data_IF_195841735952
#
_entry.id   IF_195841735952
#
_cell.length_a   1.000
_cell.length_b   1.000
_cell.length_c   1.000
_cell.angle_alpha   90.00
_cell.angle_beta   90.00
_cell.angle_gamma   90.00
#
_symmetry.space_group_name_H-M   'P 1'
#
loop_
_entity.id
_entity.type
_entity.pdbx_description
1 polymer ?
#
# COMPACT_ATOMS: atom_id res chain seq x y z
N UNK A 1 14.07 23.47 -6.46
CA UNK A 1 13.70 22.16 -6.33
C UNK A 1 14.05 20.92 -5.33
N UNK A 2 12.92 20.20 -5.44
CA UNK A 2 13.96 19.06 -4.79
C UNK A 2 13.61 17.72 -5.04
N UNK A 3 14.32 16.41 -4.36
CA UNK A 3 13.96 15.09 -5.10
C UNK A 3 12.89 14.52 -4.19
N UNK A 4 12.46 13.67 -4.21
CA UNK A 4 11.16 13.36 -2.94
C UNK A 4 10.86 11.71 -2.86
N UNK A 5 11.92 11.03 -1.94
CA UNK A 5 11.36 9.37 -2.66
C UNK A 5 10.04 8.82 -2.64
N UNK A 6 9.03 9.47 -2.20
CA UNK A 6 7.38 8.84 -2.87
C UNK A 6 7.04 9.13 -4.38
N UNK A 7 7.92 10.65 -4.92
CA UNK A 7 7.55 10.70 -6.39
C UNK A 7 8.51 9.55 -7.26
N UNK A 8 9.71 8.97 -7.05
CA UNK A 8 10.36 8.21 -7.65
C UNK A 8 9.97 6.58 -7.29
N UNK A 9 9.62 6.40 -5.83
CA UNK A 9 8.91 5.41 -5.89
C UNK A 9 7.35 4.95 -6.45
N UNK A 10 6.36 6.04 -6.86
CA UNK A 10 5.58 5.89 -7.30
C UNK A 10 5.91 5.70 -8.73
N UNK A 11 6.81 6.41 -9.52
CA UNK A 11 7.34 6.52 -10.89
C UNK A 11 7.54 5.20 -10.96
N UNK A 12 8.64 4.59 -10.26
CA UNK A 12 9.52 3.24 -10.69
C UNK A 12 8.09 2.49 -10.35
N UNK A 13 6.98 2.21 -9.77
CA UNK A 13 6.65 1.17 -9.75
C UNK A 13 5.19 1.50 -10.84
N UNK A 14 4.78 2.42 -11.09
CA UNK A 14 3.71 2.95 -12.15
C UNK A 14 4.55 2.52 -13.96
N UNK A 15 5.79 2.28 -14.09
CA UNK A 15 6.89 1.74 -15.00
C UNK A 15 6.93 0.46 -15.11
N UNK A 16 6.85 -0.02 -14.13
CA UNK A 16 7.19 -0.99 -13.99
C UNK A 16 5.58 -2.20 -13.93
N UNK A 17 5.08 -1.57 -14.14
CA UNK A 17 3.08 -2.22 -14.09
C UNK A 17 2.88 -1.69 -15.52
N UNK A 18 3.47 -0.53 -16.55
CA UNK A 18 3.32 -0.33 -17.79
C UNK A 18 4.12 -1.45 -18.78
N UNK A 19 5.45 -1.58 -18.07
CA UNK A 19 6.36 -2.78 -18.41
C UNK A 19 5.14 -3.89 -18.73
N UNK A 20 4.94 -4.15 -17.52
CA UNK A 20 3.81 -5.75 -17.54
C UNK A 20 2.66 -5.70 -18.74
N UNK A 21 2.07 -4.63 -19.13
CA UNK A 21 1.58 -4.93 -20.12
C UNK A 21 1.75 -4.21 -21.48
N UNK A 22 2.68 -3.71 -21.05
CA UNK A 22 3.25 -2.71 -23.02
C UNK A 22 4.75 -3.82 -22.93
N UNK A 23 5.31 -4.60 -22.77
CA UNK A 23 6.59 -5.90 -22.50
C UNK A 23 7.68 -4.83 -23.08
N UNK A 24 7.94 -3.32 -22.74
CA UNK A 24 9.07 -2.82 -23.22
C UNK A 24 9.44 -2.53 -22.07
N UNK A 25 11.31 -2.60 -22.31
CA UNK A 25 12.39 -2.66 -21.76
C UNK A 25 12.88 -1.39 -21.31
N UNK A 26 12.51 -0.22 -22.39
CA UNK A 26 13.04 1.21 -21.77
C UNK A 26 12.10 1.56 -20.74
N UNK A 27 11.08 0.82 -20.33
CA UNK A 27 9.96 1.37 -18.88
C UNK A 27 10.48 0.65 -18.00
N UNK A 28 11.10 -0.40 -18.04
CA UNK A 28 11.99 -1.38 -17.15
C UNK A 28 13.09 -0.54 -16.72
N UNK A 29 13.98 -0.65 -17.62
CA UNK A 29 15.34 -0.24 -17.24
C UNK A 29 15.35 1.45 -16.63
N UNK A 30 14.24 2.58 -16.96
CA UNK A 30 14.37 3.62 -15.92
C UNK A 30 13.78 3.21 -14.72
N UNK A 31 12.62 1.79 -14.46
CA UNK A 31 11.93 1.66 -13.54
C UNK A 31 13.24 1.78 -12.55
N UNK A 32 14.02 0.19 -13.08
CA UNK A 32 15.03 0.15 -12.38
C UNK A 32 15.79 0.85 -11.98
N UNK A 33 16.54 1.64 -12.78
CA UNK A 33 16.92 2.93 -12.18
C UNK A 33 16.86 3.83 -10.88
N UNK A 34 15.47 4.00 -11.06
CA UNK A 34 14.84 4.82 -9.66
C UNK A 34 14.95 3.71 -8.90
N UNK A 35 14.34 2.30 -8.92
CA UNK A 35 14.69 1.28 -7.77
C UNK A 35 16.29 1.61 -7.16
N UNK A 36 17.39 1.88 -7.94
CA UNK A 36 18.49 1.47 -7.62
C UNK A 36 18.77 2.65 -6.46
N UNK A 37 18.29 4.10 -7.09
CA UNK A 37 18.00 5.67 -6.78
C UNK A 37 17.91 5.38 -5.50
N UNK A 38 16.53 4.67 -5.28
CA UNK A 38 15.95 4.36 -3.66
C UNK A 38 16.56 3.60 -3.14
N UNK A 39 17.43 2.40 -3.44
CA UNK A 39 18.62 1.87 -2.86
C UNK A 39 19.76 2.98 -2.49
N UNK A 40 20.40 3.71 -2.60
CA UNK A 40 21.15 5.10 -2.70
C UNK A 40 20.70 5.63 -1.42
N UNK A 41 19.49 5.97 -1.29
CA UNK A 41 18.37 6.67 -0.32
C UNK A 41 18.25 6.27 1.03
N UNK A 42 18.89 4.92 1.39
CA UNK A 42 18.67 4.61 2.79
C UNK A 42 19.21 5.01 3.67
N UNK A 43 18.70 5.23 4.57
CA UNK A 43 19.17 6.07 6.33
C UNK A 43 19.71 5.26 7.09
N UNK A 44 20.66 5.56 7.73
CA UNK A 44 21.58 5.16 8.62
C UNK A 44 20.55 4.41 10.07
N UNK A 45 19.08 4.89 9.76
CA UNK A 45 17.69 4.79 10.88
C UNK A 45 16.83 3.41 10.35
N UNK A 46 17.60 2.68 9.51
CA UNK A 46 16.83 1.58 8.98
C UNK A 46 15.57 1.76 7.79
N UNK A 47 15.40 3.21 7.76
CA UNK A 47 14.36 3.48 6.55
C UNK A 47 15.27 4.30 5.15
N UNK A 48 14.54 5.61 4.57
CA UNK A 48 15.18 6.15 3.86
C UNK A 48 15.05 7.23 4.16
N UNK A 49 16.02 7.84 3.17
CA UNK A 49 16.30 9.90 2.90
C UNK A 49 14.58 9.94 2.65
N UNK A 50 13.78 10.53 2.87
CA UNK A 50 12.57 11.15 2.00
C UNK A 50 12.26 12.58 1.23
N UNK A 51 13.45 13.18 1.36
CA UNK A 51 13.35 14.62 0.83
C UNK A 51 14.96 15.29 0.18
N UNK A 52 15.46 15.02 -0.55
CA UNK A 52 16.63 15.95 -0.57
C UNK A 52 16.91 17.12 -1.66
N UNK A 53 17.39 18.38 -1.32
CA UNK A 53 17.21 19.16 -2.05
C UNK A 53 18.60 19.26 -3.73
N UNK A 54 17.79 19.04 -4.68
CA UNK A 54 18.44 18.38 -6.04
C UNK A 54 19.67 19.47 -6.43
N UNK A 55 19.84 20.85 -6.17
CA UNK A 55 21.04 21.67 -6.56
C UNK A 55 22.37 21.49 -5.05
N UNK A 56 21.88 21.11 -4.09
CA UNK A 56 23.02 21.05 -2.94
C UNK A 56 22.96 19.65 -2.47
N UNK A 57 22.45 18.21 -2.84
CA UNK A 57 22.06 17.35 -1.94
C UNK A 57 21.95 17.10 -0.76
N UNK A 58 21.54 18.54 0.08
CA UNK A 58 21.24 18.90 1.26
C UNK A 58 20.14 17.49 1.63
N UNK A 59 20.21 17.01 2.72
CA UNK A 59 18.78 16.32 3.15
C UNK A 59 17.91 17.45 4.06
N UNK A 60 17.16 17.03 3.89
CA UNK A 60 15.59 17.66 4.22
C UNK A 60 15.23 16.80 5.64
N UNK A 61 14.89 17.91 6.66
CA UNK A 61 14.04 17.20 7.59
C UNK A 61 12.81 16.65 7.79
N UNK A 62 12.13 16.62 5.86
CA UNK A 62 10.88 16.32 5.62
C UNK A 62 10.57 15.03 5.87
N UNK A 63 9.58 14.17 6.47
CA UNK A 63 9.31 12.88 5.97
C UNK A 63 7.25 12.75 5.94
N UNK A 64 7.20 12.13 5.10
CA UNK A 64 6.29 11.52 4.78
C UNK A 64 5.78 10.42 5.33
N UNK A 65 4.20 10.04 5.72
CA UNK A 65 3.65 8.86 6.62
C UNK A 65 4.00 7.69 5.48
N UNK A 66 4.07 8.01 4.10
CA UNK A 66 3.60 7.36 2.71
C UNK A 66 4.43 6.77 2.03
N UNK A 67 6.07 7.08 2.29
CA UNK A 67 6.96 7.17 1.36
C UNK A 67 7.88 5.84 1.31
N UNK A 68 7.88 5.61 2.63
CA UNK A 68 8.45 4.03 3.22
C UNK A 68 7.60 3.07 2.36
N UNK A 69 6.25 2.84 2.22
CA UNK A 69 5.62 1.50 1.99
C UNK A 69 5.58 1.55 0.61
N UNK A 70 5.62 3.07 0.10
CA UNK A 70 6.00 3.38 -1.48
C UNK A 70 6.80 3.01 -1.82
N UNK A 71 8.05 3.00 -1.19
CA UNK A 71 9.66 2.58 -1.44
C UNK A 71 9.48 1.00 -1.72
N UNK A 72 9.24 0.48 -0.42
CA UNK A 72 9.22 -0.80 -0.59
C UNK A 72 8.43 -1.59 -1.01
N UNK A 73 7.13 -1.25 -1.76
CA UNK A 73 6.09 -1.42 -2.75
C UNK A 73 7.25 -1.65 -4.46
N UNK A 74 7.74 -0.58 -4.78
CA UNK A 74 8.54 0.05 -5.80
C UNK A 74 9.40 -1.13 -6.01
N UNK A 75 10.26 -1.18 -4.91
CA UNK A 75 11.34 -2.16 -5.12
C UNK A 75 10.96 -3.76 -5.11
N UNK A 76 10.02 -4.29 -4.43
CA UNK A 76 9.10 -5.59 -4.40
C UNK A 76 8.92 -5.57 -6.22
N UNK A 77 8.16 -4.53 -6.91
CA UNK A 77 7.46 -4.75 -8.19
C UNK A 77 8.29 -4.56 -9.25
N UNK A 78 9.45 -4.35 -9.31
CA UNK A 78 10.53 -4.16 -9.79
C UNK A 78 11.11 -5.58 -9.74
N UNK A 79 11.32 -5.83 -8.60
CA UNK A 79 12.02 -7.21 -8.07
C UNK A 79 11.40 -8.26 -8.80
N UNK A 80 10.03 -8.48 -8.62
CA UNK A 80 9.30 -9.69 -9.37
C UNK A 80 9.72 -9.40 -11.45
N UNK A 81 9.86 -8.38 -11.48
CA UNK A 81 10.64 -8.26 -13.24
C UNK A 81 11.20 -8.80 -13.44
N UNK A 82 12.42 -8.15 -13.01
CA UNK A 82 13.96 -8.36 -13.18
C UNK A 82 14.63 -9.36 -12.53
N UNK A 83 14.60 -10.12 -10.79
CA UNK A 83 15.11 -10.52 -10.34
C UNK A 83 16.19 -10.00 -9.53
N UNK A 84 16.49 -9.12 -9.77
CA UNK A 84 17.56 -8.25 -8.54
C UNK A 84 17.55 -8.67 -7.46
N UNK A 85 17.93 -9.57 -6.52
CA UNK A 85 18.32 -9.91 -5.39
C UNK A 85 18.66 -8.47 -4.60
N UNK A 86 18.87 -7.72 -5.00
CA UNK A 86 19.50 -6.41 -3.95
C UNK A 86 18.38 -5.79 -3.86
N UNK A 87 17.43 -5.66 -4.56
CA UNK A 87 16.33 -4.92 -4.58
C UNK A 87 15.32 -5.75 -3.27
N UNK A 88 15.01 -7.34 -3.19
CA UNK A 88 14.67 -7.80 -2.05
C UNK A 88 15.54 -7.82 -1.45
N UNK A 89 16.59 -8.42 -0.91
CA UNK A 89 16.91 -8.31 0.49
C UNK A 89 17.34 -6.71 0.86
N UNK A 90 17.06 -5.49 0.52
CA UNK A 90 17.28 -4.43 1.05
C UNK A 90 15.89 -4.18 1.80
N UNK A 91 14.67 -4.73 1.07
CA UNK A 91 13.47 -4.68 1.44
C UNK A 91 12.79 -5.75 2.66
N UNK A 92 13.52 -6.75 2.72
CA UNK A 92 13.97 -7.90 3.38
C UNK A 92 14.99 -6.99 4.65
N UNK A 93 16.13 -6.12 4.98
CA UNK A 93 16.27 -5.60 5.66
C UNK A 93 15.62 -4.66 6.48
N UNK A 94 14.70 -3.32 5.74
CA UNK A 94 14.53 -2.40 5.99
C UNK A 94 13.13 -3.00 6.50
N UNK A 95 12.44 -3.90 6.13
CA UNK A 95 11.34 -4.45 7.07
C UNK A 95 11.20 -4.49 7.78
N UNK A 96 12.40 -5.77 8.15
CA UNK A 96 12.56 -6.76 9.98
C UNK A 96 13.08 -5.03 11.07
N UNK A 97 13.87 -4.03 10.85
CA UNK A 97 13.88 -3.19 11.33
C UNK A 97 12.49 -2.12 11.65
N UNK A 98 11.79 -2.06 10.81
CA UNK A 98 10.22 -1.54 10.77
C UNK A 98 9.59 -1.94 11.44
N UNK A 99 9.55 -3.25 11.15
CA UNK A 99 8.60 -4.38 12.18
C UNK A 99 8.99 -4.13 13.69
N UNK A 100 10.66 -3.98 14.31
CA UNK A 100 10.95 -4.04 15.13
C UNK A 100 10.55 -2.56 16.18
N UNK A 101 9.92 -1.70 15.41
CA UNK A 101 10.15 0.32 15.54
C UNK A 101 8.66 0.39 15.75
N UNK A 102 7.95 -0.94 14.74
CA UNK A 102 6.37 -0.45 15.03
C UNK A 102 5.89 0.51 13.90
N UNK A 103 6.70 0.63 13.15
CA UNK A 103 6.14 1.90 11.78
C UNK A 103 5.25 1.43 10.61
N UNK A 104 4.56 2.45 10.73
CA UNK A 104 3.03 2.32 10.39
C UNK A 104 2.06 2.24 10.88
N UNK A 105 2.18 1.73 12.22
CA UNK A 105 0.72 1.52 13.04
C UNK A 105 0.26 2.29 13.37
N UNK A 106 0.81 3.37 14.03
CA UNK A 106 0.14 5.02 14.16
C UNK A 106 -0.31 5.42 13.09
N UNK A 107 0.09 5.62 11.82
CA UNK A 107 0.04 6.19 11.04
C UNK A 107 -0.98 5.90 10.07
N UNK A 108 -1.58 4.65 10.32
CA UNK A 108 -2.38 3.31 9.82
C UNK A 108 -1.80 3.45 8.25
N UNK A 109 -0.68 3.20 8.16
CA UNK A 109 -0.19 2.92 6.94
C UNK A 109 -1.17 1.85 5.30
N UNK A 110 -1.94 2.31 4.62
CA UNK A 110 -2.18 1.27 3.84
C UNK A 110 -0.60 0.63 2.85
N UNK A 111 -0.03 1.59 2.40
CA UNK A 111 1.53 1.42 1.67
C UNK A 111 2.17 0.40 2.21
N UNK A 112 2.51 0.39 3.55
CA UNK A 112 2.71 -0.82 4.23
C UNK A 112 2.75 -1.81 4.15
N UNK A 113 1.13 -1.94 4.18
CA UNK A 113 0.44 -3.09 4.01
C UNK A 113 0.21 -3.66 2.56
N UNK A 114 0.13 -2.69 1.40
CA UNK A 114 0.38 -3.35 0.38
C UNK A 114 1.93 -3.93 -0.05
N UNK A 115 3.10 -3.01 0.69
CA UNK A 115 4.85 -3.69 0.69
C UNK A 115 4.52 -5.40 1.81
N UNK A 116 3.65 -4.98 2.52
CA UNK A 116 3.86 -6.93 3.63
C UNK A 116 3.35 -7.54 2.49
N UNK A 117 2.02 -7.24 2.15
CA UNK A 117 0.96 -8.24 1.74
C UNK A 117 2.00 -8.92 0.23
N UNK A 118 2.82 -7.99 -0.47
CA UNK A 118 4.05 -8.43 -1.54
C UNK A 118 4.91 -8.96 -1.02
N UNK A 119 5.26 -8.78 -0.05
CA UNK A 119 6.66 -9.07 0.82
C UNK A 119 6.61 -10.81 0.93
N UNK A 120 5.57 -10.84 1.81
CA UNK A 120 5.10 -12.41 2.10
C UNK A 120 4.94 -13.28 1.17
N UNK A 121 4.31 -12.89 0.00
CA UNK A 121 4.73 -13.71 -0.89
C UNK A 121 5.99 -14.30 -1.22
N UNK A 122 6.79 -13.58 -0.93
CA UNK A 122 8.36 -14.17 -1.52
C UNK A 122 8.92 -14.18 -0.96
N UNK A 123 8.78 -13.47 1.17
CA UNK A 123 9.90 -14.46 2.01
C UNK A 123 8.59 -14.93 3.37
N UNK A 124 9.40 -15.90 3.50
CA UNK A 124 8.42 -16.75 4.40
C UNK A 124 9.23 -16.18 6.21
N UNK A 125 9.22 -14.89 6.25
CA UNK A 125 10.15 -14.78 7.58
C UNK A 125 8.64 -14.64 8.42
N UNK A 126 8.61 -15.26 10.30
CA UNK A 126 7.79 -15.03 10.90
C UNK A 126 7.32 -13.59 11.14
N UNK A 127 7.79 -12.37 11.00
CA UNK A 127 7.63 -11.12 11.57
C UNK A 127 6.42 -10.40 10.71
N UNK A 128 6.72 -10.61 9.36
CA UNK A 128 5.97 -10.01 8.10
C UNK A 128 4.75 -9.85 8.44
N UNK A 129 3.76 -11.26 8.55
CA UNK A 129 2.48 -11.30 9.28
C UNK A 129 2.18 -10.40 10.24
N UNK A 130 2.83 -10.68 11.47
CA UNK A 130 2.17 -9.89 13.07
C UNK A 130 2.55 -8.66 12.74
N UNK A 131 3.35 -8.16 11.89
CA UNK A 131 3.60 -6.33 11.59
C UNK A 131 2.28 -5.61 10.36
N UNK A 132 2.16 -6.26 10.02
CA UNK A 132 0.95 -6.36 9.02
C UNK A 132 -0.30 -6.46 10.06
N UNK A 133 -0.85 -7.51 10.67
CA UNK A 133 -2.09 -7.29 11.60
C UNK A 133 -2.05 -6.52 12.75
N UNK A 134 -0.73 -5.95 13.25
CA UNK A 134 -0.98 -4.78 14.01
C UNK A 134 -1.42 -3.81 13.78
N UNK A 135 -0.71 -3.27 12.39
CA UNK A 135 -1.72 -2.12 11.78
C UNK A 135 -2.66 -2.55 11.18
N UNK A 136 -3.37 -3.20 10.98
CA UNK A 136 -4.84 -3.74 10.42
C UNK A 136 -5.35 -3.45 11.69
N UNK A 137 -5.17 -3.53 13.09
CA UNK A 137 -5.52 -3.82 14.39
C UNK A 137 -5.80 -2.69 14.99
N UNK A 138 -5.01 -1.78 14.47
CA UNK A 138 -5.25 -0.11 14.65
C UNK A 138 -5.63 0.41 13.56
N UNK A 139 -6.24 0.03 12.50
CA UNK A 139 -7.18 0.74 11.49
C UNK A 139 -8.62 0.37 12.45
N UNK A 140 -9.02 -1.01 12.48
CA UNK A 140 -10.04 -1.37 13.27
C UNK A 140 -10.42 -0.69 14.11
N UNK A 141 -9.19 -0.69 15.30
CA UNK A 141 -9.69 -0.37 17.04
C UNK A 141 -9.63 1.24 16.94
N UNK A 142 -9.04 2.09 16.46
CA UNK A 142 -9.01 3.14 16.47
C UNK A 142 -8.96 4.15 15.12
N UNK A 143 -10.43 4.19 14.87
CA UNK A 143 -11.01 4.55 13.29
C UNK A 143 -10.96 6.32 13.29
N UNK A 144 -9.74 6.77 13.43
CA UNK A 144 -9.66 8.30 13.85
C UNK A 144 -9.84 9.10 12.15
N UNK A 145 -9.14 8.58 11.06
CA UNK A 145 -9.32 8.40 10.02
C UNK A 145 -10.77 9.00 9.71
N UNK A 146 -11.66 8.31 9.93
CA UNK A 146 -13.29 9.00 9.88
C UNK A 146 -13.70 10.29 10.01
N UNK A 147 -13.16 10.73 11.24
CA UNK A 147 -13.25 12.22 11.84
C UNK A 147 -13.04 12.97 10.94
N UNK A 148 -11.97 12.75 10.12
CA UNK A 148 -11.23 13.89 8.97
C UNK A 148 -12.74 14.06 8.05
N UNK A 149 -14.22 13.35 8.04
CA UNK A 149 -15.42 13.80 6.91
C UNK A 149 -14.73 13.46 5.52
N UNK A 150 -13.18 12.57 5.15
CA UNK A 150 -13.18 12.84 3.46
C UNK A 150 -13.04 11.51 3.50
N UNK A 151 -12.82 11.84 2.09
CA UNK A 151 -13.33 10.46 1.23
C UNK A 151 -12.18 9.12 0.81
N UNK A 152 -10.86 10.43 0.71
CA UNK A 152 -9.23 9.18 0.50
C UNK A 152 -9.17 8.80 1.59
N UNK A 153 -8.77 9.07 3.00
CA UNK A 153 -8.28 8.54 4.59
C UNK A 153 -9.62 7.11 4.73
N UNK A 154 -10.33 7.43 4.27
CA UNK A 154 -11.37 6.11 4.15
C UNK A 154 -10.93 4.84 3.15
N UNK A 155 -10.99 5.42 1.75
CA UNK A 155 -10.50 4.42 0.69
C UNK A 155 -8.93 3.78 1.26
N UNK A 156 -8.37 4.71 1.47
CA UNK A 156 -6.92 4.43 1.65
C UNK A 156 -6.56 3.07 2.87
N UNK A 157 -7.62 3.39 4.28
CA UNK A 157 -7.58 2.26 5.25
C UNK A 157 -8.45 0.98 4.44
N UNK A 158 -9.54 1.29 3.80
CA UNK A 158 -9.85 -0.09 2.98
C UNK A 158 -9.12 -0.84 2.08
N UNK A 159 -8.32 -0.04 1.10
CA UNK A 159 -7.74 -0.64 0.67
C UNK A 159 -6.31 -1.24 1.18
N UNK A 160 -5.71 -0.98 2.58
CA UNK A 160 -4.88 -1.72 3.58
C UNK A 160 -5.01 -2.73 4.18
N UNK A 161 -6.49 -3.06 4.31
CA UNK A 161 -7.43 -3.87 4.97
C UNK A 161 -7.79 -4.85 3.99
N UNK A 162 -8.11 -4.48 2.61
CA UNK A 162 -7.70 -5.81 1.92
C UNK A 162 -6.40 -6.43 1.47
N UNK A 163 -5.46 -5.78 1.43
CA UNK A 163 -4.00 -6.48 1.48
C UNK A 163 -3.90 -7.09 2.33
N UNK A 164 -4.10 -6.89 3.46
CA UNK A 164 -4.49 -7.53 4.92
C UNK A 164 -4.90 -8.94 5.10
N UNK A 165 -6.36 -9.16 4.45
CA UNK A 165 -7.18 -9.93 4.22
C UNK A 165 -6.64 -10.69 3.18
N UNK A 166 -5.93 -10.75 2.19
CA UNK A 166 -5.22 -11.28 1.11
C UNK A 166 -3.89 -12.10 1.54
N UNK A 167 -3.27 -11.57 3.10
CA UNK A 167 -2.01 -12.40 3.43
C UNK A 167 -2.38 -13.53 4.32
N UNK A 168 -1.93 -14.66 4.23
CA UNK A 168 -2.07 -15.94 4.47
C UNK A 168 -1.44 -15.78 6.15
N UNK A 169 -2.22 -15.75 6.89
CA UNK A 169 -2.01 -16.05 8.31
C UNK A 169 -0.98 -16.99 9.22
N UNK A 170 -0.80 -17.00 9.60
CA UNK A 170 0.38 -17.92 10.43
C UNK A 170 -0.98 -19.13 11.25
N UNK A 171 -0.47 -20.75 11.14
CA UNK A 171 -1.85 -21.63 11.69
C UNK A 171 -1.91 -21.33 12.92
N UNK A 172 -1.29 -20.84 13.81
CA UNK A 172 -1.64 -20.06 15.21
C UNK A 172 -2.33 -18.91 15.46
N UNK A 173 -2.60 -18.18 13.98
CA UNK A 173 -3.13 -16.89 14.15
C UNK A 173 -4.82 -17.20 14.12
N UNK A 174 -5.25 -16.56 15.28
CA UNK A 174 -6.96 -16.22 15.36
C UNK A 174 -7.39 -15.83 14.54
N UNK A 175 -8.81 -16.31 13.69
CA UNK A 175 -9.35 -15.64 12.34
C UNK A 175 -10.18 -14.22 13.12
N UNK A 176 -10.08 -13.96 13.63
CA UNK A 176 -10.95 -12.96 14.36
C UNK A 176 -10.70 -11.45 13.88
N UNK A 177 -9.28 -11.09 13.78
CA UNK A 177 -9.03 -10.08 12.97
C UNK A 177 -9.27 -9.60 11.45
N UNK A 178 -9.11 -11.28 10.63
CA UNK A 178 -9.77 -11.29 9.74
C UNK A 178 -10.98 -10.24 9.32
N UNK A 179 -11.91 -11.23 10.34
CA UNK A 179 -13.42 -11.14 10.53
C UNK A 179 -13.65 -9.40 10.75
N UNK A 180 -12.86 -9.20 11.64
CA UNK A 180 -12.61 -7.95 11.72
C UNK A 180 -12.74 -6.71 10.86
N UNK A 181 -11.46 -7.01 9.94
CA UNK A 181 -10.94 -6.49 8.90
C UNK A 181 -12.57 -6.70 7.13
N UNK A 182 -12.53 -7.63 7.63
CA UNK A 182 -13.38 -7.92 6.46
C UNK A 182 -15.29 -6.62 6.55
N UNK A 183 -15.75 -6.95 8.05
CA UNK A 183 -16.67 -5.79 8.35
C UNK A 183 -15.94 -4.69 8.13
N UNK A 184 -15.37 -4.41 8.84
CA UNK A 184 -14.65 -2.67 8.65
C UNK A 184 -14.47 -2.36 7.19
N UNK A 185 -14.29 -3.51 5.93
CA UNK A 185 -14.00 -3.29 5.05
C UNK A 185 -15.70 -2.99 4.44
N UNK A 186 -16.50 -3.40 4.55
CA UNK A 186 -17.62 -3.69 4.00
C UNK A 186 -18.35 -2.11 4.52
N UNK A 187 -18.44 -1.39 5.73
CA UNK A 187 -18.65 -0.40 6.57
C UNK A 187 -17.95 0.93 6.10
N UNK A 188 -16.63 0.63 5.50
CA UNK A 188 -15.77 1.86 4.52
C UNK A 188 -16.40 2.11 3.31
N UNK A 189 -16.74 0.88 2.42
CA UNK A 189 -16.93 1.03 0.97
C UNK A 189 -18.61 1.98 1.06
N UNK A 190 -19.21 1.21 2.02
CA UNK A 190 -20.38 2.03 2.04
C UNK A 190 -20.46 3.37 2.58
N UNK A 191 -19.58 4.32 3.38
CA UNK A 191 -18.92 4.87 3.53
C UNK A 191 -18.32 5.96 2.10
N UNK A 192 -17.51 4.84 1.62
CA UNK A 192 -17.30 6.16 0.12
C UNK A 192 -18.50 6.26 -1.04
N UNK A 193 -19.36 5.46 -0.73
CA UNK A 193 -20.86 5.50 -1.57
C UNK A 193 -21.03 7.45 -1.71
N UNK A 194 -21.00 7.78 -0.36
CA UNK A 194 -21.55 9.54 0.18
C UNK A 194 -20.37 9.93 -0.19
N UNK A 195 -19.49 9.62 -0.93
CA UNK A 195 -18.66 10.82 -1.56
C UNK A 195 -18.69 10.67 -3.07
N UNK A 196 -19.38 9.49 -3.75
CA UNK A 196 -19.27 9.44 -5.41
C UNK A 196 -20.56 10.25 -5.93
N UNK A 197 -20.31 11.27 -6.97
CA UNK A 197 -21.10 11.99 -7.32
C UNK A 197 -21.55 11.32 -8.88
N UNK A 198 -23.22 12.26 -8.85
CA UNK A 198 -23.72 11.22 -10.16
C UNK A 198 -23.21 11.09 -11.06
N UNK A 199 -21.99 11.84 -12.03
CA UNK A 199 -21.14 11.47 -12.85
C UNK A 199 -20.05 10.43 -12.79
N UNK A 200 -19.87 9.73 -11.39
CA UNK A 200 -19.23 8.28 -10.89
C UNK A 200 -17.67 9.35 -10.22
N UNK A 201 -17.48 10.54 -10.21
CA UNK A 201 -16.49 10.97 -9.81
C UNK A 201 -16.30 10.33 -8.05
N UNK A 202 -15.40 11.15 -7.68
CA UNK A 202 -15.40 10.81 -5.91
C UNK A 202 -15.06 12.89 -5.60
N UNK A 203 -15.49 13.40 -4.48
CA UNK A 203 -15.11 14.33 -4.15
C UNK A 203 -14.33 13.91 -2.66
N UNK A 204 -13.67 15.01 -2.24
CA UNK A 204 -12.75 15.47 -1.28
C UNK A 204 -13.60 14.97 0.17
N UNK A 205 -15.12 15.31 0.11
CA UNK A 205 -15.85 15.34 1.01
C UNK A 205 -17.14 15.51 1.20
N UNK A 206 -17.95 15.56 2.05
CA UNK A 206 -19.42 15.85 1.83
C UNK A 206 -19.97 17.35 2.38
N UNK A 207 -18.71 18.05 2.53
CA UNK A 207 -19.02 19.53 3.45
C UNK A 207 -19.13 20.65 2.30
N UNK A 208 -18.21 21.84 2.58
CA UNK A 208 -18.25 23.10 1.72
C UNK A 208 -17.56 23.07 0.81
N UNK A 209 -17.99 23.79 -0.05
CA UNK A 209 -16.98 24.45 -1.57
C UNK A 209 -15.68 23.49 -1.68
N UNK A 210 -14.78 23.42 -0.67
CA UNK A 210 -13.80 22.88 -0.69
C UNK A 210 -13.95 21.79 -0.61
N UNK A 211 -14.60 20.70 -0.03
CA UNK A 211 -14.96 19.13 0.01
C UNK A 211 -15.95 18.84 -1.38
N UNK A 212 -16.20 19.41 -2.01
CA UNK A 212 -16.47 19.19 -3.59
C UNK A 212 -15.87 19.04 -4.83
N UNK A 213 -14.18 19.47 -4.25
CA UNK A 213 -13.18 19.57 -5.05
C UNK A 213 -13.32 17.70 -5.43
N UNK A 214 -12.96 17.72 -6.86
CA UNK A 214 -12.34 16.32 -7.81
C UNK A 214 -11.33 16.23 -7.73
N UNK A 215 -10.58 15.46 -7.70
CA UNK A 215 -8.80 15.17 -7.49
C UNK A 215 -8.78 13.66 -8.27
N UNK A 216 -7.79 13.70 -8.80
CA UNK A 216 -7.46 12.40 -9.37
C UNK A 216 -7.51 11.29 -8.32
N UNK A 217 -6.18 11.96 -7.19
CA UNK A 217 -6.22 11.15 -6.26
C UNK A 217 -7.23 10.50 -5.59
N UNK A 218 -8.41 11.14 -5.22
CA UNK A 218 -9.37 10.59 -4.54
C UNK A 218 -10.29 9.49 -5.11
N UNK A 219 -9.88 10.06 -7.04
CA UNK A 219 -10.88 8.69 -7.77
C UNK A 219 -10.03 7.31 -7.55
N UNK A 220 -9.12 7.66 -7.16
CA UNK A 220 -8.34 6.89 -7.98
C UNK A 220 -7.85 5.50 -6.46
N UNK A 221 -7.87 5.75 -5.16
CA UNK A 221 -7.91 5.36 -4.11
C UNK A 221 -9.36 5.06 -3.88
N UNK A 222 -10.52 5.45 -3.87
CA UNK A 222 -11.67 4.95 -4.05
C UNK A 222 -12.06 3.71 -4.96
N UNK A 223 -11.88 3.87 -6.26
CA UNK A 223 -12.02 3.16 -7.50
C UNK A 223 -10.94 1.89 -6.90
N UNK A 224 -9.61 1.95 -6.55
CA UNK A 224 -8.72 0.92 -6.14
C UNK A 224 -9.75 -0.02 -4.68
N UNK A 225 -10.08 0.57 -4.31
CA UNK A 225 -10.69 0.07 -2.92
C UNK A 225 -11.94 -1.02 -3.56
N UNK A 226 -12.62 -0.53 -4.22
CA UNK A 226 -13.70 -1.32 -4.72
C UNK A 226 -13.38 -2.25 -5.94
N UNK A 227 -12.08 -1.86 -6.62
CA UNK A 227 -11.43 -2.97 -7.69
C UNK A 227 -11.33 -4.40 -6.70
N UNK A 228 -10.33 -3.90 -5.51
CA UNK A 228 -9.81 -4.64 -5.15
C UNK A 228 -10.75 -5.90 -4.18
N UNK A 229 -12.05 -5.38 -3.50
CA UNK A 229 -12.87 -5.79 -2.99
C UNK A 229 -13.48 -6.93 -4.08
N UNK A 230 -13.89 -6.18 -5.53
CA UNK A 230 -14.45 -7.36 -6.10
C UNK A 230 -13.86 -8.37 -6.24
N UNK A 231 -12.88 -8.41 -6.35
CA UNK A 231 -11.25 -9.54 -6.72
C UNK A 231 -11.47 -10.18 -5.71
N UNK A 232 -11.55 -9.94 -4.35
CA UNK A 232 -11.52 -10.57 -3.12
C UNK A 232 -12.78 -11.58 -3.10
N UNK A 233 -14.18 -11.05 -3.52
CA UNK A 233 -15.02 -11.83 -3.95
C UNK A 233 -15.23 -12.27 -4.77
N UNK A 234 -14.34 -12.40 -5.79
CA UNK A 234 -14.32 -13.33 -6.83
C UNK A 234 -13.57 -14.34 -6.53
N UNK A 235 -12.58 -14.28 -6.43
CA UNK A 235 -11.60 -15.54 -5.71
C UNK A 235 -12.09 -16.32 -4.73
N UNK A 236 -13.18 -15.91 -3.90
CA UNK A 236 -13.78 -16.70 -2.44
C UNK A 236 -15.23 -17.71 -3.44
N UNK A 237 -15.65 -16.98 -4.70
CA UNK A 237 -16.50 -17.56 -5.42
C UNK A 237 -16.22 -19.06 -5.97
N UNK A 238 -14.91 -18.38 -6.25
CA UNK A 238 -14.69 -19.30 -7.60
C UNK A 238 -13.52 -20.98 -6.70
N UNK A 239 -13.28 -20.86 -5.30
CA UNK A 239 -12.47 -21.48 -4.55
C UNK A 239 -14.00 -22.27 -3.99
N UNK A 240 -15.07 -21.83 -3.55
CA UNK A 240 -15.85 -22.37 -2.77
C UNK A 240 -17.08 -23.11 -4.08
N UNK A 241 -16.98 -22.65 -5.66
CA UNK A 241 -17.45 -23.74 -6.58
C UNK A 241 -16.23 -24.79 -6.92
N UNK A 242 -15.47 -25.11 -6.19
CA UNK A 242 -14.20 -26.12 -6.44
C UNK A 242 -14.35 -27.42 -5.93
N UNK A 243 -15.02 -26.72 -4.76
CA UNK A 243 -14.88 -27.75 -3.20
C UNK A 243 -16.40 -28.09 -3.58
N UNK A 244 -17.40 -27.55 -4.20
CA UNK A 244 -18.25 -28.56 -4.38
C UNK A 244 -18.32 -29.80 -5.46
N UNK A 245 -17.30 -29.52 -6.70
CA UNK A 245 -17.14 -30.48 -7.41
C UNK A 245 -16.26 -31.57 -7.48
N UNK A 246 -15.97 -31.44 -6.10
CA UNK A 246 -14.80 -33.00 -5.51
C UNK A 246 -15.52 -33.52 -4.56
N UNK A 247 -16.86 -33.58 -4.21
CA UNK A 247 -17.79 -34.36 -3.51
C UNK A 247 -18.90 -35.14 -4.35
#
# INVERSE_FOLDING_TARGET
NSIKLGGNALAALALAKLHETNKSDVLLDISHQLCRFILEERSNHGDFVHKRYFKSGKISSFRSEYYVGEALLALLACYRITGDSQLLTAVQEVEAELAQQGYGIREQSHWMLYALEQLQRLDASPHIYPHAEKIATEIINNPTYLESGRSTPVACRTEGLLAFVRMTPPKSSDSSNRVAALKCIEENLARQLIFQTADGAFTRGGGDRRDQEVRIDYIQHNISAFLHFSQLEQSQIHANSQVDLSL
#
